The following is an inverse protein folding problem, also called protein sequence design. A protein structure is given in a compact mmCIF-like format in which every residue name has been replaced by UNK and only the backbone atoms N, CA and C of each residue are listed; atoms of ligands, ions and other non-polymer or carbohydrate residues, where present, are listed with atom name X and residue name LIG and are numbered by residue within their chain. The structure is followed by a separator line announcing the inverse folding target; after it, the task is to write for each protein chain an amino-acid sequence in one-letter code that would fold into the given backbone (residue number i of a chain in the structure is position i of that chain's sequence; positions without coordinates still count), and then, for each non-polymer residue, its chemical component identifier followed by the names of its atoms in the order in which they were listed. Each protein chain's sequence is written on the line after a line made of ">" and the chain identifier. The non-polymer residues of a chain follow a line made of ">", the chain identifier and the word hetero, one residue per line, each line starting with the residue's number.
data_IF_949299610827
#
_entry.id   IF_949299610827
#
_cell.length_a   1.000
_cell.length_b   1.000
_cell.length_c   1.000
_cell.angle_alpha   90.00
_cell.angle_beta   90.00
_cell.angle_gamma   90.00
#
_symmetry.space_group_name_H-M   'P 1'
#
loop_
_entity.id
_entity.type
_entity.pdbx_description
1 polymer ?
#
# COMPACT_ATOMS: atom_id res chain seq x y z
N UNK A 1 -29.33 4.90 43.04
CA UNK A 1 -28.90 5.83 43.79
C UNK A 1 -26.89 5.17 44.13
N UNK A 2 -26.10 5.98 44.06
CA UNK A 2 -25.61 7.36 43.56
C UNK A 2 -24.40 7.32 43.34
N UNK A 3 -23.89 8.42 42.51
CA UNK A 3 -22.35 8.37 42.11
C UNK A 3 -21.77 8.78 43.50
N UNK A 4 -20.38 8.54 42.96
CA UNK A 4 -19.24 9.68 43.26
C UNK A 4 -18.28 10.22 42.22
N UNK A 5 -17.92 11.29 41.29
CA UNK A 5 -17.56 12.83 42.35
C UNK A 5 -16.94 13.11 41.64
N UNK A 6 -16.96 14.11 41.00
CA UNK A 6 -15.75 14.96 40.21
C UNK A 6 -15.38 16.06 41.06
N UNK A 7 -14.21 16.74 40.62
CA UNK A 7 -13.21 17.69 41.19
C UNK A 7 -12.39 17.34 42.20
N UNK A 8 -10.79 17.23 41.08
CA UNK A 8 -10.44 18.81 41.45
C UNK A 8 -9.24 18.91 40.24
N UNK A 9 -9.81 19.94 39.56
CA UNK A 9 -8.20 20.37 38.51
C UNK A 9 -8.36 22.07 38.70
N UNK A 10 -8.27 22.46 39.79
CA UNK A 10 -8.19 23.60 40.01
C UNK A 10 -6.70 23.95 39.67
N UNK A 11 -6.55 25.02 38.48
CA UNK A 11 -5.70 25.62 37.64
C UNK A 11 -4.14 26.30 38.57
N UNK A 12 -4.66 26.90 39.99
CA UNK A 12 -3.27 27.61 40.89
C UNK A 12 -3.02 26.11 41.73
N UNK A 13 -3.44 24.88 42.06
CA UNK A 13 -2.56 24.00 42.77
C UNK A 13 -2.14 22.88 41.63
N UNK A 14 -2.33 22.91 40.41
CA UNK A 14 -1.59 22.41 39.01
C UNK A 14 0.00 23.26 39.09
N UNK A 15 -0.15 24.72 39.10
CA UNK A 15 0.58 25.93 39.03
C UNK A 15 1.84 25.58 40.22
N UNK A 16 1.29 25.18 41.48
CA UNK A 16 2.39 24.83 42.68
C UNK A 16 2.84 23.91 42.87
N UNK A 17 2.36 23.03 41.97
CA UNK A 17 2.50 21.28 41.98
C UNK A 17 4.21 21.15 40.78
N UNK A 18 3.27 22.18 39.75
CA UNK A 18 4.91 21.85 38.77
C UNK A 18 6.05 23.32 39.25
N UNK A 19 6.02 24.35 40.43
CA UNK A 19 7.15 25.01 40.70
C UNK A 19 7.56 23.80 41.73
N UNK A 20 7.15 22.68 42.40
CA UNK A 20 7.81 22.27 43.43
C UNK A 20 8.52 21.21 42.45
N UNK A 21 8.17 20.81 41.18
CA UNK A 21 8.58 19.64 40.66
C UNK A 21 9.91 20.28 39.47
N UNK A 22 10.00 21.34 39.48
CA UNK A 22 11.18 22.24 38.89
C UNK A 22 11.96 22.51 40.02
N UNK A 23 11.79 22.53 41.26
CA UNK A 23 12.40 22.59 42.75
C UNK A 23 13.60 21.28 42.99
N UNK A 24 12.52 20.21 42.64
CA UNK A 24 13.65 19.07 42.65
C UNK A 24 14.77 18.74 41.76
N UNK A 25 13.89 18.92 40.58
CA UNK A 25 14.58 18.71 39.35
C UNK A 25 16.14 19.12 39.78
N UNK A 26 15.73 20.80 39.77
CA UNK A 26 16.91 21.58 39.74
C UNK A 26 17.83 21.13 41.07
N UNK A 27 17.19 20.27 42.24
CA UNK A 27 18.21 20.09 43.56
C UNK A 27 18.76 18.91 42.93
N UNK A 28 18.00 17.89 42.09
CA UNK A 28 18.78 16.54 41.06
C UNK A 28 19.54 17.01 40.43
N UNK A 29 19.65 17.75 39.74
CA UNK A 29 20.74 18.33 38.90
C UNK A 29 21.86 18.79 39.05
N UNK A 30 21.60 19.21 40.28
CA UNK A 30 22.79 20.18 41.28
C UNK A 30 24.02 19.14 41.42
N UNK A 31 22.86 18.51 42.42
CA UNK A 31 23.90 17.06 43.02
C UNK A 31 24.34 16.13 41.93
N UNK A 32 23.61 15.65 40.42
CA UNK A 32 24.38 15.55 39.54
C UNK A 32 25.54 16.05 38.81
N UNK A 33 25.61 17.36 39.06
CA UNK A 33 27.07 17.61 38.68
C UNK A 33 27.56 18.12 39.20
N UNK A 34 27.92 18.18 40.89
CA UNK A 34 28.38 18.60 41.95
C UNK A 34 29.14 16.92 42.58
N UNK A 35 28.46 16.23 42.71
CA UNK A 35 29.85 14.89 42.92
C UNK A 35 29.89 14.24 42.02
N UNK A 36 31.44 14.03 42.04
CA UNK A 36 31.84 12.63 41.10
C UNK A 36 31.04 11.59 40.85
N UNK A 37 30.78 10.58 42.20
CA UNK A 37 30.36 9.62 42.04
C UNK A 37 28.74 9.41 42.00
N UNK A 38 28.18 9.81 40.53
CA UNK A 38 26.84 10.11 40.17
C UNK A 38 26.04 8.76 40.42
N UNK A 39 24.92 8.45 41.31
CA UNK A 39 24.13 7.40 42.04
C UNK A 39 23.36 7.25 40.08
N UNK A 40 23.14 6.28 39.70
CA UNK A 40 22.34 6.29 38.19
C UNK A 40 20.46 6.43 38.93
N UNK A 41 20.66 5.92 40.17
CA UNK A 41 19.47 6.25 40.69
C UNK A 41 18.65 7.95 40.80
N UNK A 42 19.30 8.62 41.09
CA UNK A 42 19.47 10.43 40.61
C UNK A 42 18.88 10.62 39.23
N UNK A 43 19.97 10.00 38.50
CA UNK A 43 19.75 10.15 37.06
C UNK A 43 18.47 9.51 36.41
N UNK A 44 18.01 8.34 37.13
CA UNK A 44 16.57 7.69 36.57
C UNK A 44 15.75 8.85 37.21
N UNK A 45 15.42 9.26 38.77
CA UNK A 45 14.76 9.96 39.25
C UNK A 45 14.56 11.51 38.44
N UNK A 46 15.46 12.35 37.72
CA UNK A 46 15.74 13.27 37.09
C UNK A 46 15.14 12.99 35.75
N UNK A 47 15.25 12.12 35.23
CA UNK A 47 14.67 11.42 33.73
C UNK A 47 12.92 11.45 33.78
N UNK A 48 12.90 11.09 35.32
CA UNK A 48 11.53 10.86 35.33
C UNK A 48 10.56 12.03 35.70
N UNK A 49 11.25 13.19 36.54
CA UNK A 49 10.78 14.02 36.56
C UNK A 49 10.88 14.88 35.14
N UNK A 50 11.14 14.58 34.58
CA UNK A 50 11.46 15.57 33.32
C UNK A 50 10.12 15.02 32.44
N UNK A 51 10.31 13.71 32.43
CA UNK A 51 8.92 13.09 31.97
C UNK A 51 7.42 13.68 32.57
N UNK A 52 7.42 14.10 33.50
CA UNK A 52 6.18 14.33 34.43
C UNK A 52 5.93 15.24 34.01
N UNK A 53 6.85 16.72 33.90
CA UNK A 53 6.97 18.03 33.37
C UNK A 53 6.60 18.15 32.13
N UNK A 54 7.14 17.35 31.26
CA UNK A 54 6.83 17.42 29.79
C UNK A 54 5.50 17.29 29.40
N UNK A 55 4.82 16.05 30.13
CA UNK A 55 3.34 16.00 29.94
C UNK A 55 2.21 16.88 30.55
N UNK A 56 2.83 17.32 31.36
CA UNK A 56 1.59 18.83 32.16
C UNK A 56 2.14 19.69 31.69
N UNK A 57 3.32 19.82 30.49
CA UNK A 57 3.13 21.14 29.74
C UNK A 57 2.61 20.79 28.55
N UNK A 58 2.50 19.56 28.13
CA UNK A 58 1.33 19.33 26.56
C UNK A 58 0.13 19.64 27.27
N UNK A 59 -0.29 18.97 28.53
CA UNK A 59 -1.80 18.89 28.70
C UNK A 59 -2.20 20.55 29.02
N UNK A 60 -1.13 21.64 29.15
CA UNK A 60 -1.03 22.86 29.19
C UNK A 60 -1.24 23.39 28.62
N UNK A 61 -1.11 22.78 26.93
CA UNK A 61 -1.27 23.30 25.57
C UNK A 61 -2.58 22.89 24.99
N UNK A 62 -3.24 21.82 25.70
CA UNK A 62 -4.19 21.74 25.70
C UNK A 62 -5.67 22.13 25.69
N UNK A 63 -5.77 23.15 26.44
CA UNK A 63 -6.69 23.77 27.20
C UNK A 63 -6.59 25.47 27.21
N UNK A 64 -5.02 25.64 26.00
CA UNK A 64 -5.29 26.93 25.66
C UNK A 64 -5.94 26.87 24.00
N UNK A 65 -7.47 27.91 23.67
CA UNK A 65 -7.61 27.73 22.45
C UNK A 65 -6.47 28.59 21.75
N UNK A 66 -5.86 27.70 20.76
CA UNK A 66 -5.00 28.16 20.02
C UNK A 66 -4.69 29.54 19.00
N UNK A 67 -4.50 30.37 19.56
CA UNK A 67 -4.57 31.97 19.21
C UNK A 67 -2.93 31.47 18.46
N UNK A 68 -3.37 31.51 17.07
CA UNK A 68 -2.14 31.73 15.92
C UNK A 68 -1.18 33.41 16.97
N UNK A 69 -0.03 33.27 17.26
CA UNK A 69 0.55 34.26 17.44
C UNK A 69 0.86 35.04 15.73
N UNK A 70 -0.51 36.00 15.26
CA UNK A 70 -0.07 36.53 13.76
C UNK A 70 0.39 38.09 14.58
N UNK A 71 0.95 39.10 13.97
CA UNK A 71 1.49 40.25 14.10
C UNK A 71 0.47 40.82 14.47
N UNK A 72 0.12 41.76 15.90
CA UNK A 72 -1.20 42.23 16.36
C UNK A 72 -2.36 42.66 15.40
N UNK A 73 -1.96 42.95 14.24
CA UNK A 73 -2.55 44.44 12.93
C UNK A 73 -2.75 43.57 12.12
N UNK A 74 -3.56 43.07 11.42
CA UNK A 74 -4.19 42.12 10.72
C UNK A 74 -5.62 41.71 10.52
N UNK A 75 -6.50 43.08 9.77
CA UNK A 75 -7.83 42.82 10.03
C UNK A 75 -8.02 42.52 8.78
N UNK A 76 -8.78 41.02 8.45
CA UNK A 76 -9.28 40.46 7.05
C UNK A 76 -10.58 40.68 7.08
N UNK A 77 -10.59 41.09 5.43
CA UNK A 77 -12.27 41.39 4.99
C UNK A 77 -13.19 40.64 5.49
N UNK A 78 -14.33 40.65 6.34
CA UNK A 78 -15.74 39.74 6.37
C UNK A 78 -16.07 39.06 5.68
N UNK A 79 -16.16 39.49 3.92
CA UNK A 79 -16.03 38.78 2.86
C UNK A 79 -15.03 37.13 2.62
N UNK A 80 -13.87 36.79 3.56
CA UNK A 80 -13.03 35.91 3.67
C UNK A 80 -13.18 35.18 4.49
N UNK A 81 -14.28 35.51 5.88
CA UNK A 81 -14.12 34.87 7.22
C UNK A 81 -15.66 33.77 7.01
N UNK A 82 -15.29 32.61 7.81
CA UNK A 82 -16.71 31.86 8.06
C UNK A 82 -17.15 31.88 8.81
N UNK A 83 -18.47 32.38 8.24
CA UNK A 83 -20.15 32.91 9.13
C UNK A 83 -19.74 31.94 10.60
N UNK A 84 -19.07 30.59 10.84
CA UNK A 84 -19.50 29.80 11.76
C UNK A 84 -18.00 30.38 12.81
N UNK A 85 -16.81 30.39 11.99
CA UNK A 85 -16.05 30.10 12.91
C UNK A 85 -14.86 31.33 13.30
N UNK A 86 -16.13 32.49 12.62
CA UNK A 86 -15.25 34.19 12.46
C UNK A 86 -13.82 34.18 12.08
N UNK A 87 -13.38 33.09 11.52
CA UNK A 87 -11.76 33.01 11.06
C UNK A 87 -11.86 32.99 9.45
N UNK A 88 -10.76 32.72 8.92
CA UNK A 88 -10.18 33.24 7.71
C UNK A 88 -10.33 31.52 7.27
N UNK A 89 -11.38 31.21 6.16
CA UNK A 89 -11.58 30.90 5.04
C UNK A 89 -10.64 29.73 4.90
N UNK A 90 -9.96 28.56 5.15
CA UNK A 90 -8.76 28.22 4.58
C UNK A 90 -9.48 27.25 3.24
N UNK A 91 -10.20 26.44 3.43
CA UNK A 91 -11.46 25.66 2.54
C UNK A 91 -12.99 26.51 1.95
N UNK A 92 -13.03 27.53 1.31
CA UNK A 92 -14.21 27.51 1.16
C UNK A 92 -15.40 26.51 0.17
N UNK A 93 -16.30 26.09 0.69
CA UNK A 93 -17.70 25.56 0.47
C UNK A 93 -18.63 26.40 0.43
N UNK A 94 -19.27 26.09 -0.61
CA UNK A 94 -20.93 26.24 -0.85
C UNK A 94 -21.60 25.37 -0.53
N UNK A 95 -22.93 26.11 0.18
CA UNK A 95 -23.89 24.94 1.09
C UNK A 95 -24.85 25.08 -0.10
N UNK A 96 -26.19 24.03 0.05
CA UNK A 96 -27.32 24.53 -1.20
C UNK A 96 -28.42 25.42 -1.01
N UNK A 97 -28.05 26.59 0.59
CA UNK A 97 -28.25 27.51 0.55
C UNK A 97 -28.07 29.02 -0.27
N UNK A 98 -26.78 28.57 -0.54
CA UNK A 98 -25.47 29.50 -1.93
C UNK A 98 -24.51 30.04 -0.69
N UNK A 99 -24.62 30.17 0.32
CA UNK A 99 -23.64 30.70 1.43
C UNK A 99 -22.53 29.59 1.31
N UNK A 100 -21.46 30.72 1.58
CA UNK A 100 -19.71 29.87 1.49
C UNK A 100 -19.51 29.68 3.33
N UNK A 101 -18.82 28.69 3.92
CA UNK A 101 -18.20 28.62 4.99
C UNK A 101 -16.93 27.57 4.89
N UNK A 102 -16.01 27.68 5.54
CA UNK A 102 -15.15 26.52 5.93
C UNK A 102 -15.21 25.40 5.55
N UNK A 103 -14.82 24.64 5.06
CA UNK A 103 -15.40 22.76 5.09
C UNK A 103 -15.35 22.37 6.56
N UNK A 104 -14.38 22.22 7.31
CA UNK A 104 -14.39 21.61 8.32
C UNK A 104 -15.36 21.88 9.21
N UNK A 105 -16.18 23.31 9.78
CA UNK A 105 -16.86 23.94 10.32
C UNK A 105 -18.48 23.14 9.65
N UNK A 106 -18.74 23.99 8.75
CA UNK A 106 -19.94 23.22 7.78
C UNK A 106 -20.47 21.67 7.78
N UNK A 107 -19.05 20.77 7.64
CA UNK A 107 -18.89 19.63 7.86
C UNK A 107 -19.42 18.80 9.32
N UNK A 108 -18.46 19.16 9.98
CA UNK A 108 -19.10 19.18 11.69
C UNK A 108 -20.47 19.55 11.75
N UNK A 109 -20.70 20.76 11.32
CA UNK A 109 -22.29 20.96 11.83
C UNK A 109 -23.45 19.72 11.10
N UNK A 110 -23.06 19.91 9.72
CA UNK A 110 -24.17 18.56 9.19
C UNK A 110 -23.77 16.94 9.83
N UNK A 111 -22.72 16.89 10.13
CA UNK A 111 -22.86 15.50 11.31
C UNK A 111 -22.91 15.64 12.08
N UNK A 112 -23.50 16.26 12.99
CA UNK A 112 -24.08 16.80 14.22
C UNK A 112 -25.33 16.85 14.15
N UNK A 113 -26.02 16.47 12.68
CA UNK A 113 -27.27 15.96 12.11
C UNK A 113 -28.21 17.20 11.99
N UNK A 114 -27.58 18.20 11.80
CA UNK A 114 -27.92 19.73 11.58
C UNK A 114 -28.46 19.75 10.30
N UNK A 115 -29.76 19.88 9.84
CA UNK A 115 -30.57 20.29 8.47
C UNK A 115 -30.68 21.42 7.53
N UNK A 116 -29.92 22.61 8.61
CA UNK A 116 -30.47 24.22 8.38
C UNK A 116 -29.06 24.40 7.97
N UNK A 117 -29.30 25.49 7.27
CA UNK A 117 -28.16 26.68 7.05
C UNK A 117 -27.59 27.15 8.19
N UNK A 118 -26.24 27.39 8.68
CA UNK A 118 -26.17 28.45 10.10
C UNK A 118 -26.62 29.45 10.39
N UNK A 119 -26.03 30.34 9.13
CA UNK A 119 -26.51 31.77 8.89
C UNK A 119 -27.64 32.15 8.58
N UNK A 120 -28.52 31.44 7.19
CA UNK A 120 -29.85 31.67 6.80
C UNK A 120 -30.92 30.82 7.71
N UNK A 121 -30.89 29.83 8.45
CA UNK A 121 -31.71 29.40 9.09
C UNK A 121 -32.50 28.21 8.41
N UNK A 122 -32.27 28.49 6.64
CA UNK A 122 -33.28 27.61 5.73
C UNK A 122 -32.24 26.00 5.70
N UNK A 123 -33.48 25.23 5.89
CA UNK A 123 -33.30 23.88 5.09
C UNK A 123 -32.49 23.89 4.16
N UNK A 124 -31.50 22.88 4.06
CA UNK A 124 -30.97 22.61 3.14
C UNK A 124 -31.88 21.58 2.02
N UNK A 125 -31.75 21.60 0.73
CA UNK A 125 -32.22 20.73 -0.12
C UNK A 125 -31.39 19.85 -0.11
N UNK A 126 -29.74 19.38 -0.30
CA UNK A 126 -29.03 18.49 0.12
C UNK A 126 -27.72 19.26 0.95
N UNK A 127 -26.97 18.18 1.47
CA UNK A 127 -25.91 18.24 2.38
C UNK A 127 -24.58 18.01 1.56
N UNK A 128 -24.22 18.26 0.08
CA UNK A 128 -23.61 18.42 -0.82
C UNK A 128 -22.85 19.53 -0.34
N UNK A 129 -21.20 19.66 -0.29
CA UNK A 129 -20.27 20.38 -0.29
C UNK A 129 -19.36 20.85 -1.56
N UNK A 130 -19.88 21.91 -2.59
CA UNK A 130 -19.59 22.79 -3.74
C UNK A 130 -18.13 23.54 -3.24
N UNK A 131 -17.18 23.04 -3.93
CA UNK A 131 -15.98 24.00 -3.32
C UNK A 131 -16.03 25.36 -4.14
N UNK A 132 -15.82 26.42 -3.39
CA UNK A 132 -15.95 27.89 -4.09
C UNK A 132 -14.40 28.56 -4.50
N UNK A 133 -14.18 28.10 -5.45
CA UNK A 133 -13.19 28.28 -5.97
C UNK A 133 -12.63 29.83 -6.12
N UNK A 134 -12.98 30.71 -6.75
CA UNK A 134 -13.63 32.30 -7.02
C UNK A 134 -13.08 32.66 -5.35
N UNK A 135 -13.78 32.23 -4.04
CA UNK A 135 -13.51 33.38 -3.08
C UNK A 135 -11.94 32.57 -2.48
N UNK A 136 -11.51 31.17 -3.05
CA UNK A 136 -10.49 30.51 -2.64
C UNK A 136 -8.90 31.47 -3.50
N UNK A 137 -9.08 31.74 -4.34
CA UNK A 137 -8.84 32.80 -5.54
C UNK A 137 -8.37 34.05 -4.89
N UNK A 138 -9.87 35.07 -4.27
CA UNK A 138 -10.00 35.73 -3.89
C UNK A 138 -8.58 36.33 -2.66
N UNK A 139 -8.85 35.40 -1.46
CA UNK A 139 -7.85 34.91 -0.47
C UNK A 139 -6.98 34.68 -0.55
N UNK A 140 -6.36 34.10 -1.72
CA UNK A 140 -5.06 33.46 -2.27
C UNK A 140 -4.36 34.92 -2.68
N UNK A 141 -5.00 35.41 -3.65
CA UNK A 141 -4.41 37.00 -4.16
C UNK A 141 -4.52 38.00 -3.33
N UNK A 142 -5.70 38.25 -2.31
CA UNK A 142 -4.90 39.08 -0.92
C UNK A 142 -3.98 38.69 -0.23
N UNK A 143 -3.92 37.41 0.00
CA UNK A 143 -2.39 37.11 1.26
C UNK A 143 -1.54 37.70 0.22
N UNK A 144 -1.34 37.17 -0.94
CA UNK A 144 0.04 37.65 -1.79
C UNK A 144 0.19 38.97 -1.42
N UNK A 145 -0.37 40.34 -2.06
CA UNK A 145 -0.73 41.53 -1.58
C UNK A 145 -0.49 42.15 -0.37
N UNK A 146 -0.64 40.87 1.01
CA UNK A 146 -0.46 41.69 1.95
C UNK A 146 1.16 40.97 2.66
N UNK A 147 1.99 40.64 1.98
CA UNK A 147 3.09 39.56 1.96
C UNK A 147 2.85 38.67 3.40
N UNK A 148 2.04 37.99 2.87
CA UNK A 148 0.97 36.64 3.84
C UNK A 148 1.82 35.73 2.99
N UNK A 149 2.60 34.68 3.54
CA UNK A 149 2.58 33.42 2.30
C UNK A 149 1.54 32.57 3.30
N UNK A 150 0.49 32.20 2.52
CA UNK A 150 -0.44 31.66 3.16
C UNK A 150 0.10 29.68 2.42
N UNK A 151 0.97 29.16 3.22
CA UNK A 151 1.57 28.29 2.94
C UNK A 151 0.40 27.48 1.76
N UNK A 152 0.77 26.70 1.18
CA UNK A 152 -0.32 25.85 -0.32
C UNK A 152 -0.73 24.32 0.61
N UNK A 153 -1.49 24.89 1.78
CA UNK A 153 -2.37 24.15 2.53
C UNK A 153 -3.26 23.06 2.07
N UNK A 154 -2.69 22.31 0.32
CA UNK A 154 -3.54 21.62 -0.64
C UNK A 154 -3.87 19.60 0.45
N UNK A 155 -3.35 19.63 1.11
CA UNK A 155 -3.56 18.61 1.88
C UNK A 155 -4.06 18.26 3.48
N UNK A 156 -5.18 19.09 3.25
CA UNK A 156 -6.13 18.67 4.76
C UNK A 156 -7.52 18.32 4.36
N UNK A 157 -7.05 17.61 3.31
CA UNK A 157 -8.47 16.67 2.83
C UNK A 157 -7.60 15.14 2.72
N UNK A 158 -8.51 14.35 4.14
CA UNK A 158 -8.43 13.14 4.39
C UNK A 158 -7.49 13.07 6.11
N UNK A 159 -7.75 12.84 7.51
CA UNK A 159 -7.46 13.04 8.82
C UNK A 159 -6.29 11.76 8.88
N UNK A 160 -5.05 12.41 7.79
CA UNK A 160 -3.63 11.66 7.69
C UNK A 160 -2.41 12.27 6.94
N UNK A 161 -2.71 13.78 7.64
CA UNK A 161 -1.72 14.32 7.22
C UNK A 161 -0.80 14.02 8.49
N UNK A 162 0.92 13.90 8.18
CA UNK A 162 1.51 14.12 9.27
C UNK A 162 1.76 15.46 9.37
N UNK A 163 1.93 15.56 11.14
CA UNK A 163 2.13 16.68 11.48
C UNK A 163 3.63 17.19 11.11
N UNK A 164 3.72 19.12 11.39
CA UNK A 164 5.00 19.65 10.90
C UNK A 164 6.14 18.83 11.72
N UNK A 165 6.21 18.20 12.92
CA UNK A 165 6.89 17.61 13.55
C UNK A 165 6.67 16.05 12.94
N UNK A 166 6.26 15.81 13.04
CA UNK A 166 6.47 14.25 11.87
C UNK A 166 7.03 14.77 10.36
N UNK A 167 7.24 15.42 9.96
CA UNK A 167 7.62 16.13 8.35
C UNK A 167 9.14 16.28 8.88
N UNK A 168 9.28 16.95 9.94
CA UNK A 168 10.83 17.24 10.33
C UNK A 168 11.72 15.77 10.82
N UNK A 169 11.20 15.59 11.50
CA UNK A 169 11.39 13.97 12.03
C UNK A 169 11.55 13.32 11.17
N UNK A 170 10.74 13.02 9.73
CA UNK A 170 11.10 12.60 8.42
C UNK A 170 12.53 12.43 8.00
N UNK A 171 12.74 13.95 7.84
CA UNK A 171 13.55 14.53 6.80
C UNK A 171 15.15 14.45 7.54
N UNK A 172 14.83 14.88 8.63
CA UNK A 172 15.94 14.32 9.80
C UNK A 172 16.27 12.75 9.13
N UNK A 173 15.92 11.68 9.34
CA UNK A 173 16.14 10.61 9.33
C UNK A 173 16.15 10.20 7.87
N UNK A 174 15.80 11.09 6.61
CA UNK A 174 16.47 11.13 5.68
C UNK A 174 17.95 11.43 5.26
N UNK A 175 18.06 12.76 6.07
CA UNK A 175 19.61 13.12 5.87
C UNK A 175 20.60 11.95 6.63
N UNK A 176 20.08 11.35 7.60
CA UNK A 176 20.59 10.63 8.30
C UNK A 176 20.93 9.12 7.35
N UNK A 177 20.60 8.83 6.35
CA UNK A 177 20.67 7.70 5.01
C UNK A 177 21.63 8.23 4.32
N UNK A 178 22.32 9.44 4.18
CA UNK A 178 23.59 10.01 3.64
C UNK A 178 25.26 9.79 4.15
N UNK A 179 24.70 9.83 5.64
CA UNK A 179 25.04 9.40 7.00
C UNK A 179 26.18 8.52 6.77
N UNK A 180 26.96 8.05 8.10
CA UNK A 180 27.66 6.72 8.22
C UNK A 180 26.37 5.42 8.12
N UNK A 181 27.39 4.54 7.77
CA UNK A 181 26.71 2.97 7.61
C UNK A 181 25.54 2.74 9.28
N UNK A 182 26.41 2.97 10.81
CA UNK A 182 25.38 3.50 12.08
C UNK A 182 24.57 4.10 11.34
N UNK A 183 24.31 5.17 11.14
CA UNK A 183 23.23 6.06 10.87
C UNK A 183 22.28 5.63 9.97
N UNK A 184 22.92 5.14 8.85
CA UNK A 184 22.17 4.53 7.68
C UNK A 184 21.27 3.40 8.31
N UNK A 185 21.78 2.50 8.91
CA UNK A 185 21.19 1.36 9.95
C UNK A 185 19.94 1.82 10.35
N UNK A 186 20.10 2.93 11.70
CA UNK A 186 19.37 3.32 12.72
C UNK A 186 18.04 4.10 11.69
N UNK A 187 18.80 4.42 10.55
CA UNK A 187 17.54 5.50 10.43
C UNK A 187 16.19 4.88 9.15
N UNK A 188 17.16 3.80 8.72
CA UNK A 188 16.34 2.84 7.74
C UNK A 188 15.37 1.92 8.75
N UNK A 189 15.89 1.51 9.79
CA UNK A 189 14.99 1.18 10.72
C UNK A 189 13.99 1.51 11.49
N UNK A 190 13.94 3.18 11.57
CA UNK A 190 13.02 3.88 12.15
C UNK A 190 12.34 4.04 10.83
N UNK A 191 12.58 4.31 9.79
CA UNK A 191 11.30 4.48 8.18
C UNK A 191 10.65 3.53 8.25
N UNK A 192 11.18 2.51 8.25
CA UNK A 192 10.39 1.01 8.27
C UNK A 192 9.51 1.34 9.53
N UNK A 193 9.78 1.35 10.45
CA UNK A 193 8.76 0.79 11.56
C UNK A 193 7.87 2.26 11.73
N UNK A 194 7.87 3.40 11.09
CA UNK A 194 7.33 4.72 10.83
C UNK A 194 6.11 4.52 10.08
N UNK A 195 6.76 3.90 8.65
CA UNK A 195 5.85 3.79 7.69
C UNK A 195 4.99 2.72 8.00
N UNK A 196 5.36 1.27 8.26
CA UNK A 196 4.79 0.31 8.99
C UNK A 196 2.96 1.10 9.61
N UNK A 197 3.93 1.38 11.07
CA UNK A 197 2.40 2.20 11.86
C UNK A 197 1.98 3.17 11.54
N UNK A 198 2.54 4.23 10.60
CA UNK A 198 1.75 5.55 10.57
C UNK A 198 1.43 5.51 9.02
N UNK A 199 0.60 5.40 8.58
CA UNK A 199 0.06 5.45 7.77
C UNK A 199 0.80 7.24 6.79
N UNK A 200 0.49 8.32 7.27
CA UNK A 200 1.15 9.60 7.22
C UNK A 200 2.34 9.47 6.72
N UNK A 201 3.32 8.76 7.30
CA UNK A 201 4.66 8.54 6.87
C UNK A 201 5.11 7.96 5.49
N UNK A 202 3.95 7.19 5.23
CA UNK A 202 4.15 6.72 3.72
C UNK A 202 3.66 7.49 2.40
N UNK A 203 2.87 8.84 2.72
CA UNK A 203 2.53 9.83 1.86
C UNK A 203 3.81 10.56 1.55
N UNK A 204 4.30 10.92 3.01
CA UNK A 204 5.59 11.68 3.20
C UNK A 204 6.79 11.53 2.00
N UNK A 205 6.98 10.30 1.51
CA UNK A 205 7.86 9.88 0.56
C UNK A 205 7.21 10.52 -1.05
N UNK A 206 6.28 10.40 -0.96
CA UNK A 206 5.40 11.37 -2.39
C UNK A 206 5.55 12.76 -2.13
N UNK A 207 5.26 13.18 -1.04
CA UNK A 207 5.35 14.62 -0.92
C UNK A 207 6.73 15.78 -1.47
N UNK A 208 7.68 14.47 -1.46
CA UNK A 208 9.35 15.39 -1.44
C UNK A 208 9.86 14.21 -2.56
N UNK A 209 10.39 15.42 -3.41
CA UNK A 209 11.15 14.49 -5.16
C UNK A 209 12.12 13.86 -4.46
N UNK A 210 12.76 13.89 -3.76
CA UNK A 210 14.31 13.48 -3.48
C UNK A 210 14.15 12.05 -2.60
N UNK A 211 12.69 12.00 -1.22
CA UNK A 211 13.02 11.45 -0.38
C UNK A 211 13.27 9.78 -1.14
N UNK A 212 12.42 9.26 -2.42
CA UNK A 212 12.61 7.76 -2.38
C UNK A 212 14.22 7.54 -2.52
N UNK A 213 14.85 8.47 -3.83
CA UNK A 213 16.59 8.34 -3.80
C UNK A 213 17.35 8.21 -3.09
N UNK A 214 17.06 9.22 -1.91
CA UNK A 214 17.97 9.04 -0.66
C UNK A 214 17.58 8.21 0.53
N UNK A 215 16.64 7.33 0.24
CA UNK A 215 15.92 6.38 0.73
C UNK A 215 17.55 5.11 0.49
N UNK A 216 17.14 4.86 -0.63
CA UNK A 216 17.69 3.88 -1.86
C UNK A 216 19.49 4.27 -1.47
N UNK A 217 19.92 5.33 -1.57
CA UNK A 217 21.07 5.51 -1.95
C UNK A 217 22.34 4.71 -1.39
N UNK A 218 21.90 4.18 0.11
CA UNK A 218 23.37 3.42 0.74
C UNK A 218 22.96 2.43 0.14
N UNK A 219 22.13 1.60 -0.43
CA UNK A 219 22.45 0.18 -1.38
C UNK A 219 22.37 0.21 -2.48
N UNK A 220 22.59 1.76 -3.01
CA UNK A 220 22.84 2.03 -5.24
C UNK A 220 24.06 1.62 -4.89
N UNK A 221 25.12 2.29 -4.05
CA UNK A 221 26.51 1.89 -4.19
C UNK A 221 27.04 0.69 -3.67
N UNK A 222 27.95 0.18 -4.60
CA UNK A 222 28.38 -1.64 -4.98
C UNK A 222 29.26 -1.95 -3.70
N UNK A 223 29.50 -1.37 -2.59
CA UNK A 223 30.16 -1.82 -1.60
C UNK A 223 29.05 -2.64 -0.87
N UNK A 224 29.65 -3.51 0.12
CA UNK A 224 29.23 -4.59 0.61
C UNK A 224 27.78 -4.79 1.38
N UNK A 225 27.34 -5.83 0.29
CA UNK A 225 25.98 -5.84 0.31
C UNK A 225 25.94 -5.92 2.57
N UNK A 226 25.29 -4.89 2.99
CA UNK A 226 24.61 -5.18 4.11
C UNK A 226 22.98 -5.48 4.08
N UNK A 227 22.72 -6.57 4.81
CA UNK A 227 21.36 -7.60 4.29
C UNK A 227 20.48 -6.71 5.09
N UNK A 228 21.31 -6.46 6.51
CA UNK A 228 20.10 -5.59 7.28
C UNK A 228 19.35 -4.37 6.77
N UNK A 229 20.15 -3.41 6.61
CA UNK A 229 20.46 -2.22 5.50
C UNK A 229 18.99 -2.45 4.51
N UNK A 230 19.42 -3.63 3.78
CA UNK A 230 19.03 -4.23 2.93
C UNK A 230 17.35 -4.23 3.02
N UNK A 231 17.15 -5.13 4.07
CA UNK A 231 15.89 -5.52 4.53
C UNK A 231 15.17 -4.21 4.66
N UNK A 232 16.01 -3.42 5.37
CA UNK A 232 15.01 -2.35 6.44
C UNK A 232 14.23 -1.65 5.03
N UNK A 233 15.44 -0.92 4.12
CA UNK A 233 15.21 -0.27 2.58
C UNK A 233 14.39 -0.99 1.80
N UNK A 234 14.29 -2.33 1.78
CA UNK A 234 13.07 -2.62 0.58
C UNK A 234 12.12 -2.89 1.33
N UNK A 235 11.89 -3.07 2.49
CA UNK A 235 10.88 -3.26 3.98
C UNK A 235 10.18 -1.98 3.85
N UNK A 236 10.86 -0.69 3.73
CA UNK A 236 10.26 0.97 3.76
C UNK A 236 9.47 1.36 2.50
N UNK A 237 10.08 0.10 1.15
CA UNK A 237 9.74 0.35 -0.39
C UNK A 237 8.16 -0.39 0.08
N UNK A 238 8.13 -1.59 0.48
CA UNK A 238 6.79 -1.97 0.16
C UNK A 238 5.71 -1.27 1.50
N UNK A 239 6.26 -1.29 2.16
CA UNK A 239 5.06 0.01 3.34
C UNK A 239 4.62 0.92 2.54
N UNK A 240 5.79 2.09 1.51
CA UNK A 240 5.61 2.95 1.13
C UNK A 240 3.82 2.86 -0.71
N UNK A 241 5.09 1.48 -0.92
CA UNK A 241 4.13 0.76 -2.14
C UNK A 241 2.40 0.42 -1.89
N UNK A 242 2.13 0.33 -0.52
CA UNK A 242 1.09 0.04 0.15
C UNK A 242 -0.42 1.25 -0.42
N UNK A 243 0.56 2.08 -0.33
CA UNK A 243 -0.56 3.41 -0.44
C UNK A 243 -0.75 3.94 -1.73
N UNK A 244 -1.89 3.97 -2.50
CA UNK A 244 -2.55 4.35 -4.06
C UNK A 244 -1.85 5.00 -4.49
N UNK A 245 -1.73 6.69 -3.59
CA UNK A 245 -1.08 7.62 -4.19
C UNK A 245 0.18 7.45 -4.87
N UNK A 246 0.81 6.69 -3.97
CA UNK A 246 2.54 6.35 -4.26
C UNK A 246 3.06 5.72 -5.36
N UNK A 247 1.70 4.88 -5.47
CA UNK A 247 2.59 3.32 -6.61
C UNK A 247 2.63 3.62 -7.84
N UNK A 248 2.58 4.79 -8.66
CA UNK A 248 2.87 5.32 -9.57
C UNK A 248 4.39 6.27 -9.76
N UNK A 249 4.69 6.88 -8.91
CA UNK A 249 5.95 7.61 -8.54
C UNK A 249 6.91 7.03 -7.69
N UNK A 250 6.52 5.97 -7.37
CA UNK A 250 7.58 4.96 -6.66
C UNK A 250 7.98 3.98 -7.53
N UNK A 251 6.85 3.30 -8.93
CA UNK A 251 8.05 2.87 -10.14
C UNK A 251 8.17 3.21 -11.02
N UNK A 252 7.92 4.71 -11.15
CA UNK A 252 8.51 5.71 -12.15
C UNK A 252 9.47 6.28 -11.31
N UNK A 253 10.25 6.29 -10.25
CA UNK A 253 11.16 6.91 -9.40
C UNK A 253 12.62 5.79 -10.33
N UNK A 254 13.43 6.47 -10.84
CA UNK A 254 15.28 5.77 -11.07
C UNK A 254 15.40 4.98 -9.91
N UNK A 255 15.73 3.51 -10.67
CA UNK A 255 16.49 2.47 -9.87
C UNK A 255 15.71 1.65 -8.90
N UNK A 256 14.54 2.25 -8.87
CA UNK A 256 13.73 1.45 -7.44
C UNK A 256 13.64 0.11 -8.60
N UNK A 257 12.84 -0.23 -9.40
CA UNK A 257 12.58 -1.45 -9.96
C UNK A 257 14.41 -2.14 -10.35
N UNK A 258 15.17 -1.54 -10.11
CA UNK A 258 16.61 -2.12 -10.82
C UNK A 258 16.69 -2.55 -9.66
N UNK A 259 16.86 -2.33 -8.15
CA UNK A 259 17.36 -2.45 -7.11
C UNK A 259 15.98 -3.51 -6.70
N UNK A 260 14.70 -3.75 -6.53
CA UNK A 260 14.27 -4.95 -6.59
C UNK A 260 14.33 -5.99 -7.37
N UNK A 261 15.13 -5.99 -8.33
CA UNK A 261 15.19 -7.24 -9.43
C UNK A 261 16.63 -7.46 -8.84
N UNK A 262 17.55 -6.46 -7.82
CA UNK A 262 18.71 -7.22 -7.47
C UNK A 262 18.05 -7.40 -6.44
N UNK A 263 17.71 -7.39 -5.61
CA UNK A 263 17.01 -8.03 -4.77
C UNK A 263 16.37 -9.26 -4.46
N UNK A 264 15.36 -9.55 -5.77
CA UNK A 264 15.22 -11.10 -6.07
C UNK A 264 15.89 -12.06 -6.08
N UNK A 265 17.22 -11.21 -6.69
CA UNK A 265 18.65 -12.49 -7.12
C UNK A 265 19.13 -12.50 -5.99
N UNK A 266 20.42 -11.73 -5.25
CA UNK A 266 20.82 -11.78 -4.05
C UNK A 266 20.39 -11.36 -2.86
N UNK A 267 18.98 -11.39 -2.63
CA UNK A 267 18.36 -10.94 -1.17
C UNK A 267 18.19 -12.02 0.13
N UNK A 268 18.15 -11.52 1.01
CA UNK A 268 17.14 -12.85 2.20
C UNK A 268 16.38 -13.21 1.47
N UNK A 269 15.88 -14.26 2.12
CA UNK A 269 14.24 -15.06 1.89
C UNK A 269 13.53 -13.93 2.21
N UNK A 270 13.96 -13.11 3.44
CA UNK A 270 12.47 -11.84 3.54
C UNK A 270 12.95 -10.77 2.49
N UNK A 271 14.05 -10.38 2.02
CA UNK A 271 14.61 -9.19 0.80
C UNK A 271 13.70 -9.56 -0.23
N UNK A 272 14.17 -11.07 -0.53
CA UNK A 272 13.28 -11.28 -1.34
C UNK A 272 12.06 -11.59 -1.81
N UNK A 273 11.54 -11.76 -0.82
CA UNK A 273 9.82 -11.75 -0.66
C UNK A 273 9.26 -10.33 0.08
N UNK A 274 9.77 -9.79 0.38
CA UNK A 274 9.51 -8.17 0.46
C UNK A 274 9.58 -7.21 -0.85
N UNK A 275 10.85 -7.88 -2.04
CA UNK A 275 10.46 -7.40 -3.46
C UNK A 275 9.91 -7.98 -3.91
N UNK A 276 9.29 -9.25 -4.26
CA UNK A 276 7.96 -9.54 -4.88
C UNK A 276 6.79 -9.19 -4.35
N UNK A 277 6.62 -8.77 -2.98
CA UNK A 277 5.87 -7.87 -2.47
C UNK A 277 5.67 -6.61 -2.88
N UNK A 278 6.75 -5.80 -3.09
CA UNK A 278 6.80 -4.67 -3.58
C UNK A 278 6.33 -4.72 -4.84
N UNK A 279 6.69 -5.56 -5.78
CA UNK A 279 6.47 -5.55 -7.43
C UNK A 279 5.29 -5.60 -7.28
N UNK A 280 4.69 -6.45 -6.60
CA UNK A 280 2.81 -6.94 -7.05
C UNK A 280 2.43 -5.68 -6.33
N UNK A 281 2.40 -4.96 -5.30
CA UNK A 281 1.45 -3.93 -5.09
C UNK A 281 1.31 -2.65 -5.96
N UNK A 282 2.96 -2.43 -6.33
CA UNK A 282 2.98 -1.42 -8.00
C UNK A 282 2.26 -2.00 -8.67
N UNK A 283 2.64 -3.34 -9.37
CA UNK A 283 1.67 -3.88 -10.24
C UNK A 283 0.28 -3.50 -10.68
N UNK A 284 -0.77 -3.34 -9.10
CA UNK A 284 -1.97 -2.20 -9.76
C UNK A 284 -2.02 -1.71 -10.41
N UNK A 285 -1.27 -1.09 -10.87
CA UNK A 285 -1.36 0.02 -11.78
C UNK A 285 -1.42 -0.88 -13.06
N UNK A 286 -2.52 -0.28 -14.15
CA UNK A 286 -1.49 -0.52 -15.37
C UNK A 286 -0.07 -0.25 -15.92
N UNK A 287 -0.16 1.29 -16.12
CA UNK A 287 1.19 1.62 -16.58
C UNK A 287 2.37 1.25 -15.76
N UNK A 288 1.97 1.08 -14.45
CA UNK A 288 3.16 -0.25 -13.94
C UNK A 288 3.70 -1.22 -14.16
N UNK A 289 2.43 -2.06 -14.46
CA UNK A 289 2.73 -3.15 -14.87
C UNK A 289 3.63 -3.58 -16.35
N UNK A 290 3.35 -2.07 -17.55
CA UNK A 290 4.40 -2.05 -18.12
C UNK A 290 5.74 -1.82 -18.23
N UNK A 291 6.14 -0.52 -17.39
CA UNK A 291 7.41 -0.34 -16.68
C UNK A 291 8.12 -1.38 -15.87
N UNK A 292 7.04 -2.35 -15.68
CA UNK A 292 8.09 -4.00 -14.61
C UNK A 292 8.13 -4.51 -15.53
N UNK A 293 7.26 -4.92 -16.33
CA UNK A 293 7.38 -6.06 -17.82
C UNK A 293 8.15 -5.56 -18.61
N UNK A 294 8.55 -4.32 -18.93
CA UNK A 294 10.02 -3.63 -20.10
C UNK A 294 11.58 -3.80 -19.21
N UNK A 295 11.22 -4.03 -17.76
CA UNK A 295 12.33 -3.86 -17.42
C UNK A 295 13.41 -5.11 -17.19
N UNK A 296 12.27 -6.20 -17.74
CA UNK A 296 12.72 -7.45 -17.53
C UNK A 296 12.53 -8.18 -16.01
N UNK A 297 11.53 -7.87 -15.00
CA UNK A 297 11.60 -7.88 -13.60
C UNK A 297 10.80 -9.54 -13.65
N UNK A 298 10.28 -10.19 -14.64
CA UNK A 298 9.39 -11.32 -14.89
C UNK A 298 10.61 -12.79 -14.92
N UNK A 299 11.97 -12.77 -15.25
CA UNK A 299 12.56 -13.56 -15.14
C UNK A 299 13.08 -14.27 -13.14
N UNK A 300 13.65 -12.80 -12.96
CA UNK A 300 13.87 -13.10 -11.27
C UNK A 300 12.94 -13.85 -10.60
N UNK A 301 11.58 -13.47 -11.03
CA UNK A 301 10.36 -13.72 -9.96
C UNK A 301 10.22 -15.23 -10.68
N UNK A 302 9.85 -15.66 -12.06
CA UNK A 302 10.00 -17.18 -12.40
C UNK A 302 11.00 -18.01 -11.54
N UNK A 303 12.45 -17.51 -11.53
CA UNK A 303 13.61 -18.07 -10.53
C UNK A 303 12.92 -18.50 -9.46
N UNK A 304 12.57 -17.22 -8.84
CA UNK A 304 12.20 -17.69 -7.55
C UNK A 304 11.46 -19.00 -7.21
N UNK A 305 10.62 -18.48 -8.13
CA UNK A 305 9.13 -19.31 -8.54
C UNK A 305 9.46 -20.81 -8.14
N UNK A 306 10.89 -21.29 -9.29
CA UNK A 306 11.82 -22.42 -9.52
C UNK A 306 11.99 -23.07 -8.21
N UNK A 307 12.52 -22.13 -7.56
CA UNK A 307 13.65 -22.62 -6.04
C UNK A 307 12.68 -22.71 -5.10
N UNK A 308 11.18 -22.64 -5.25
CA UNK A 308 9.97 -22.99 -4.70
C UNK A 308 10.51 -23.11 -2.88
N UNK A 309 10.67 -21.76 -2.27
CA UNK A 309 10.91 -21.34 -1.21
C UNK A 309 9.09 -21.04 -0.47
N UNK A 310 9.11 -21.78 0.62
CA UNK A 310 7.05 -21.93 1.01
C UNK A 310 6.96 -20.57 1.32
N UNK A 311 7.70 -19.77 2.04
CA UNK A 311 7.53 -18.88 2.58
C UNK A 311 7.30 -17.31 1.50
N UNK A 312 7.54 -17.76 0.35
CA UNK A 312 7.77 -16.49 -1.17
C UNK A 312 7.21 -16.78 -1.80
N UNK A 313 6.73 -18.16 -2.00
CA UNK A 313 5.84 -18.57 -3.62
C UNK A 313 4.73 -18.04 -3.26
N UNK A 314 3.70 -17.48 -2.41
CA UNK A 314 2.49 -16.70 -2.84
C UNK A 314 2.81 -15.18 -3.46
N UNK A 315 3.66 -14.56 -2.76
CA UNK A 315 3.87 -13.45 -3.46
C UNK A 315 4.45 -13.13 -4.64
N UNK A 316 5.38 -14.47 -5.20
CA UNK A 316 6.07 -14.24 -6.09
C UNK A 316 4.70 -14.60 -7.13
N UNK A 317 4.02 -15.58 -6.89
CA UNK A 317 2.95 -16.09 -7.65
C UNK A 317 2.10 -14.99 -7.80
N UNK A 318 1.90 -13.95 -6.92
CA UNK A 318 0.92 -12.96 -7.30
C UNK A 318 1.29 -11.94 -7.59
N UNK A 319 2.41 -11.56 -7.61
CA UNK A 319 3.13 -10.81 -9.00
C UNK A 319 3.47 -11.45 -10.07
N UNK A 320 3.24 -12.32 -10.16
CA UNK A 320 3.31 -13.27 -11.92
C UNK A 320 2.36 -12.97 -12.31
N UNK A 321 1.58 -13.29 -11.47
CA UNK A 321 -0.34 -13.10 -11.83
C UNK A 321 -1.05 -12.00 -12.34
N UNK A 322 -0.30 -10.65 -11.14
CA UNK A 322 -0.94 -9.62 -11.84
C UNK A 322 -0.08 -9.00 -12.85
N UNK A 323 1.02 -9.14 -13.35
CA UNK A 323 1.72 -8.30 -14.21
C UNK A 323 1.71 -9.22 -15.58
N UNK A 324 1.10 -10.61 -15.46
CA UNK A 324 0.93 -11.37 -16.51
C UNK A 324 -0.67 -10.77 -16.98
N UNK A 325 -1.80 -10.12 -16.01
CA UNK A 325 -2.66 -9.73 -16.34
C UNK A 325 -2.85 -8.42 -17.69
N UNK A 326 -1.30 -7.95 -18.33
CA UNK A 326 -1.37 -7.39 -19.12
C UNK A 326 -0.72 -8.27 -20.69
N UNK A 327 -1.04 -8.69 -21.60
CA UNK A 327 -1.09 -9.43 -22.46
C UNK A 327 0.35 -9.11 -23.16
N UNK A 328 0.99 -8.47 -23.27
CA UNK A 328 2.95 -8.23 -23.61
C UNK A 328 3.75 -8.47 -22.41
N UNK A 329 3.03 -8.70 -20.85
CA UNK A 329 3.84 -9.31 -20.03
C UNK A 329 4.16 -11.07 -20.12
N UNK A 330 2.21 -11.46 -20.89
CA UNK A 330 2.07 -12.71 -20.53
C UNK A 330 3.11 -13.76 -22.03
N UNK A 331 3.49 -12.43 -23.30
CA UNK A 331 4.55 -13.10 -24.22
C UNK A 331 6.16 -12.93 -23.30
N UNK A 332 6.49 -12.34 -22.63
CA UNK A 332 7.66 -11.75 -21.76
C UNK A 332 7.81 -13.33 -20.64
N UNK A 333 6.52 -13.34 -20.29
CA UNK A 333 6.78 -14.72 -19.06
C UNK A 333 7.24 -15.78 -19.17
N UNK A 334 6.30 -15.97 -20.78
CA UNK A 334 6.66 -17.45 -21.74
C UNK A 334 7.71 -17.52 -22.06
N UNK A 335 8.45 -16.40 -22.67
CA UNK A 335 10.07 -16.10 -22.97
C UNK A 335 10.50 -16.49 -22.00
N UNK A 336 10.95 -15.98 -20.60
CA UNK A 336 11.39 -16.47 -19.41
C UNK A 336 11.02 -17.91 -19.21
N UNK A 337 10.33 -18.61 -19.51
CA UNK A 337 10.12 -20.13 -18.92
C UNK A 337 9.74 -20.38 -17.86
N UNK A 338 8.71 -19.60 -18.14
CA UNK A 338 7.15 -19.43 -16.68
C UNK A 338 6.25 -20.69 -17.24
N UNK A 339 6.21 -21.02 -17.98
CA UNK A 339 5.45 -22.85 -18.43
C UNK A 339 5.96 -23.65 -18.31
N UNK A 340 7.18 -23.80 -18.59
CA UNK A 340 8.18 -24.80 -18.01
C UNK A 340 7.86 -25.00 -16.60
N UNK A 341 8.27 -23.93 -15.76
CA UNK A 341 8.78 -23.99 -14.41
C UNK A 341 7.07 -24.18 -13.81
N UNK A 342 6.17 -23.91 -14.00
CA UNK A 342 4.51 -24.05 -13.53
C UNK A 342 4.31 -25.45 -13.72
N UNK A 343 4.45 -25.99 -15.45
CA UNK A 343 4.17 -27.59 -15.34
C UNK A 343 4.95 -28.51 -14.54
N UNK A 344 5.92 -28.30 -13.93
CA UNK A 344 7.33 -29.32 -13.21
C UNK A 344 6.67 -29.47 -11.77
N UNK A 345 6.33 -28.11 -11.36
CA UNK A 345 5.76 -27.85 -10.26
C UNK A 345 4.19 -28.49 -9.83
N UNK A 346 3.32 -28.38 -10.93
CA UNK A 346 2.24 -29.07 -11.39
C UNK A 346 2.37 -30.43 -11.00
N UNK A 347 3.06 -31.11 -11.82
CA UNK A 347 3.02 -32.18 -11.97
C UNK A 347 4.07 -32.81 -10.67
N UNK A 348 4.54 -32.09 -9.55
CA UNK A 348 4.69 -32.16 -8.29
C UNK A 348 3.92 -32.29 -6.94
N UNK A 349 2.33 -31.72 -7.44
CA UNK A 349 1.63 -31.28 -6.49
C UNK A 349 2.04 -30.42 -5.91
N UNK A 350 2.72 -29.18 -6.29
CA UNK A 350 3.29 -28.36 -5.61
C UNK A 350 2.96 -26.83 -5.77
N UNK A 351 1.92 -26.48 -4.57
CA UNK A 351 1.39 -24.89 -4.87
C UNK A 351 0.12 -25.06 -6.22
N UNK A 352 -0.19 -26.31 -6.04
CA UNK A 352 -1.09 -26.05 -7.38
C UNK A 352 -1.93 -25.20 -7.78
N UNK A 353 -3.05 -24.38 -6.44
CA UNK A 353 -4.11 -23.93 -6.58
C UNK A 353 -3.10 -22.20 -7.27
N UNK A 354 -2.77 -21.80 -6.52
CA UNK A 354 -1.75 -20.53 -7.11
C UNK A 354 -1.14 -20.60 -8.98
N UNK A 355 -0.58 -21.69 -8.89
CA UNK A 355 0.26 -21.92 -10.44
C UNK A 355 -0.66 -22.06 -11.44
N UNK A 356 -1.78 -22.51 -11.37
CA UNK A 356 -3.40 -23.26 -12.14
C UNK A 356 -3.29 -21.79 -12.22
N UNK A 357 -3.43 -20.90 -11.85
CA UNK A 357 -4.30 -19.58 -12.26
C UNK A 357 -3.48 -18.78 -13.03
N UNK A 358 -2.79 -18.26 -12.64
CA UNK A 358 -1.15 -18.44 -13.65
C UNK A 358 -1.25 -18.64 -15.14
N UNK A 359 -0.93 -20.32 -14.96
CA UNK A 359 -1.54 -21.03 -16.37
C UNK A 359 -2.38 -21.03 -17.19
N UNK A 360 -3.77 -20.84 -16.24
CA UNK A 360 -4.93 -20.38 -17.27
C UNK A 360 -4.74 -18.89 -17.39
N UNK A 361 -4.41 -18.07 -16.87
CA UNK A 361 -4.03 -16.98 -17.49
C UNK A 361 -2.82 -17.04 -18.66
N UNK A 362 -1.70 -17.64 -18.79
CA UNK A 362 -0.84 -17.80 -19.87
C UNK A 362 -1.57 -18.45 -20.83
N UNK A 363 -2.00 -19.58 -20.87
CA UNK A 363 -3.06 -20.27 -21.77
C UNK A 363 -4.02 -18.93 -22.79
N UNK A 364 -4.00 -17.80 -22.94
CA UNK A 364 -4.57 -17.07 -23.76
C UNK A 364 -3.29 -16.59 -24.15
N UNK A 365 -2.18 -16.46 -24.42
CA UNK A 365 -1.30 -16.38 -25.33
C UNK A 365 -1.12 -17.87 -26.16
N UNK A 366 -1.11 -17.84 -27.96
CA UNK A 366 -0.57 -19.10 -28.44
C UNK A 366 0.07 -20.00 -28.39
N UNK A 367 2.06 -19.15 -27.90
CA UNK A 367 3.13 -20.04 -27.86
C UNK A 367 3.20 -20.75 -26.42
N UNK A 368 2.23 -19.92 -25.15
CA UNK A 368 2.26 -20.48 -24.19
C UNK A 368 1.38 -21.96 -23.98
N UNK A 369 0.50 -21.94 -25.31
CA UNK A 369 -0.62 -23.02 -25.19
C UNK A 369 0.40 -24.04 -26.00
N UNK A 370 1.30 -24.00 -26.75
CA UNK A 370 1.95 -24.92 -27.79
C UNK A 370 2.68 -25.27 -26.72
N UNK A 371 3.56 -24.84 -25.94
CA UNK A 371 4.42 -25.05 -25.28
C UNK A 371 3.54 -25.79 -24.11
N UNK A 372 2.77 -25.72 -23.40
CA UNK A 372 1.78 -26.61 -22.02
C UNK A 372 1.70 -27.81 -22.91
N UNK A 373 1.27 -28.04 -24.40
CA UNK A 373 0.38 -29.05 -24.89
C UNK A 373 1.93 -30.05 -25.28
N UNK A 374 2.91 -29.64 -25.45
CA UNK A 374 4.42 -30.36 -25.65
C UNK A 374 4.79 -30.69 -24.69
N UNK A 375 5.00 -29.91 -23.29
CA UNK A 375 5.20 -30.30 -21.94
C UNK A 375 4.36 -31.45 -21.26
N UNK A 376 3.15 -31.94 -21.82
CA UNK A 376 1.92 -32.61 -21.56
C UNK A 376 1.06 -32.37 -20.33
N UNK A 377 0.82 -30.95 -20.74
CA UNK A 377 -0.48 -30.24 -19.83
C UNK A 377 -1.62 -31.17 -19.46
N UNK A 378 -2.16 -31.96 -20.52
CA UNK A 378 -3.47 -32.65 -21.11
C UNK A 378 -3.85 -33.77 -19.63
N UNK A 379 -2.70 -34.68 -19.77
CA UNK A 379 -2.89 -35.72 -18.52
C UNK A 379 -2.58 -35.29 -16.95
N UNK A 380 -1.78 -34.00 -17.27
CA UNK A 380 -1.49 -33.07 -15.48
C UNK A 380 -2.92 -32.85 -15.47
N UNK A 381 -3.81 -31.91 -16.07
CA UNK A 381 -4.28 -31.01 -16.05
C UNK A 381 -5.93 -32.29 -15.59
N UNK A 382 -5.96 -32.96 -15.97
CA UNK A 382 -7.31 -34.10 -16.18
C UNK A 382 -6.98 -34.81 -14.67
N UNK A 383 -5.69 -35.29 -14.29
CA UNK A 383 -5.41 -35.89 -12.86
C UNK A 383 -5.72 -35.07 -11.57
N UNK A 384 -5.42 -33.14 -12.18
CA UNK A 384 -5.46 -32.26 -11.02
C UNK A 384 -6.92 -32.61 -11.32
N UNK A 385 -8.14 -32.82 -12.20
CA UNK A 385 -9.67 -32.58 -12.01
C UNK A 385 -10.29 -33.61 -11.32
N UNK A 386 -9.41 -34.71 -10.98
CA UNK A 386 -9.95 -35.87 -10.73
C UNK A 386 -10.04 -36.00 -8.97
N UNK A 387 -8.63 -35.28 -8.71
CA UNK A 387 -7.99 -35.26 -7.29
C UNK A 387 -8.53 -34.07 -6.66
N UNK A 388 -8.78 -32.57 -7.25
CA UNK A 388 -8.94 -31.60 -6.47
C UNK A 388 -10.62 -31.77 -5.97
N UNK A 389 -10.41 -30.91 -4.97
CA UNK A 389 -12.15 -30.51 -4.63
C UNK A 389 -11.97 -29.78 -4.73
N UNK A 390 -11.56 -28.51 -5.21
CA UNK A 390 -11.52 -27.04 -5.50
C UNK A 390 -12.53 -26.51 -6.62
N UNK A 391 -13.37 -26.35 -7.09
CA UNK A 391 -14.07 -25.92 -8.00
C UNK A 391 -13.47 -24.87 -9.03
N UNK A 392 -12.33 -24.03 -8.29
CA UNK A 392 -11.90 -22.91 -9.01
C UNK A 392 -11.00 -23.45 -9.69
N UNK A 393 -10.15 -24.52 -9.29
CA UNK A 393 -8.89 -25.28 -10.06
C UNK A 393 -9.65 -26.11 -11.05
N UNK A 394 -10.52 -26.98 -10.91
CA UNK A 394 -11.30 -28.09 -11.72
C UNK A 394 -12.03 -26.76 -13.14
N UNK A 395 -11.99 -25.40 -12.90
CA UNK A 395 -12.72 -24.26 -13.59
C UNK A 395 -11.19 -24.26 -14.53
N UNK A 396 -10.30 -23.56 -13.86
CA UNK A 396 -9.13 -23.28 -14.60
C UNK A 396 -8.57 -24.42 -15.40
N UNK A 397 -8.36 -25.62 -15.35
CA UNK A 397 -7.98 -26.71 -16.21
C UNK A 397 -8.66 -27.19 -17.05
N UNK A 398 -10.29 -27.41 -16.98
CA UNK A 398 -10.74 -26.84 -18.38
C UNK A 398 -10.83 -25.72 -18.87
N UNK A 399 -10.44 -24.97 -18.24
CA UNK A 399 -10.80 -23.51 -19.39
C UNK A 399 -8.68 -23.51 -20.10
N UNK A 400 -7.94 -24.26 -19.55
CA UNK A 400 -6.70 -24.05 -20.12
C UNK A 400 -6.62 -25.76 -21.26
N UNK A 401 -7.20 -26.48 -20.74
CA UNK A 401 -7.87 -27.90 -21.76
C UNK A 401 -8.80 -27.39 -23.22
N UNK A 402 -9.58 -26.91 -23.13
CA UNK A 402 -10.30 -25.94 -24.03
C UNK A 402 -9.82 -25.34 -25.03
N UNK A 403 -8.76 -24.25 -24.34
CA UNK A 403 -7.55 -23.67 -25.29
C UNK A 403 -7.03 -24.63 -26.44
N UNK A 404 -6.23 -25.62 -25.20
CA UNK A 404 -5.10 -26.48 -26.28
C UNK A 404 -5.59 -27.23 -26.73
N UNK A 405 -7.39 -27.66 -26.82
CA UNK A 405 -7.66 -28.64 -28.42
C UNK A 405 -8.23 -27.39 -29.10
N UNK A 406 -8.40 -26.06 -28.96
CA UNK A 406 -8.56 -25.22 -29.94
C UNK A 406 -7.22 -25.11 -31.08
N UNK A 407 -6.30 -25.22 -30.17
CA UNK A 407 -5.16 -24.90 -31.08
C UNK A 407 -4.21 -26.06 -31.45
N UNK A 408 -4.34 -26.88 -30.84
CA UNK A 408 -3.93 -28.36 -30.90
C UNK A 408 -4.69 -29.59 -31.05
N UNK A 409 -5.77 -29.79 -31.93
CA UNK A 409 -6.91 -31.35 -32.41
C UNK A 409 -6.21 -32.38 -32.07
N UNK A 410 -5.07 -32.68 -32.06
CA UNK A 410 -4.35 -33.75 -31.68
C UNK A 410 -4.82 -34.40 -30.24
N UNK A 411 -4.45 -33.57 -29.45
CA UNK A 411 -4.69 -33.40 -28.15
C UNK A 411 -6.38 -33.58 -27.84
N UNK A 412 -7.38 -34.36 -28.77
CA UNK A 412 -8.58 -34.43 -28.45
C UNK A 412 -8.82 -35.67 -28.35
N UNK A 413 -7.42 -36.47 -28.72
CA UNK A 413 -7.81 -37.82 -28.68
C UNK A 413 -7.19 -38.51 -27.21
N UNK A 414 -6.03 -37.54 -26.34
CA UNK A 414 -5.95 -37.80 -24.95
C UNK A 414 -6.91 -37.22 -24.34
N UNK A 415 -8.01 -36.23 -24.32
CA UNK A 415 -9.52 -35.92 -23.72
C UNK A 415 -10.41 -37.33 -23.88
N UNK A 416 -10.44 -37.94 -25.45
CA UNK A 416 -11.48 -38.80 -25.48
C UNK A 416 -10.93 -40.03 -24.56
N UNK A 417 -9.66 -40.36 -24.90
CA UNK A 417 -9.14 -41.71 -24.23
C UNK A 417 -9.74 -41.91 -22.50
N UNK A 418 -9.41 -40.45 -21.61
CA UNK A 418 -10.15 -39.73 -20.33
C UNK A 418 -11.39 -40.10 -20.16
N UNK A 419 -12.27 -39.14 -20.94
CA UNK A 419 -13.79 -39.24 -21.40
C UNK A 419 -14.23 -40.76 -21.26
N UNK A 420 -13.79 -41.98 -21.74
CA UNK A 420 -13.76 -43.06 -21.92
C UNK A 420 -13.79 -43.80 -21.13
N UNK A 421 -12.49 -43.57 -19.78
CA UNK A 421 -12.02 -44.11 -18.44
C UNK A 421 -12.84 -43.58 -17.46
N UNK A 422 -13.12 -42.17 -17.57
CA UNK A 422 -13.68 -41.39 -16.05
C UNK A 422 -14.19 -40.72 -15.88
N UNK A 423 -14.92 -40.68 -16.98
CA UNK A 423 -16.05 -39.36 -17.67
C UNK A 423 -15.89 -37.78 -16.93
N UNK A 424 -14.62 -37.67 -16.68
CA UNK A 424 -13.81 -36.23 -16.15
C UNK A 424 -14.70 -35.27 -16.79
N UNK A 425 -14.77 -34.96 -17.90
CA UNK A 425 -15.40 -33.79 -18.64
C UNK A 425 -16.82 -33.63 -18.67
N UNK A 426 -17.50 -34.93 -18.69
CA UNK A 426 -18.85 -35.37 -18.92
C UNK A 426 -19.49 -34.53 -16.98
N UNK A 427 -19.22 -35.38 -15.94
CA UNK A 427 -19.08 -35.11 -14.65
C UNK A 427 -19.22 -33.63 -14.38
N UNK A 428 -17.78 -32.95 -14.80
CA UNK A 428 -18.02 -31.06 -14.39
C UNK A 428 -18.67 -30.72 -15.27
N UNK A 429 -19.21 -31.32 -16.91
CA UNK A 429 -20.58 -30.03 -17.46
C UNK A 429 -21.77 -30.19 -16.37
N UNK A 430 -22.08 -31.75 -15.77
CA UNK A 430 -23.43 -31.82 -14.85
C UNK A 430 -23.24 -31.11 -13.66
N UNK A 431 -22.08 -30.97 -13.04
CA UNK A 431 -21.88 -30.73 -11.45
C UNK A 431 -20.81 -29.47 -11.76
N UNK A 432 -20.14 -28.65 -11.94
CA UNK A 432 -19.32 -27.84 -12.14
C UNK A 432 -20.30 -26.18 -11.92
N UNK A 433 -19.29 -25.63 -11.53
CA UNK A 433 -19.45 -23.83 -12.01
C UNK A 433 -19.93 -23.57 -13.93
N UNK A 434 -20.66 -22.49 -13.46
CA UNK A 434 -21.67 -22.35 -14.73
C UNK A 434 -20.22 -22.28 -15.84
N UNK A 435 -19.36 -21.21 -15.53
CA UNK A 435 -18.27 -21.52 -16.29
C UNK A 435 -18.04 -22.48 -16.60
N UNK A 436 -17.05 -23.38 -15.89
CA UNK A 436 -16.58 -24.82 -15.69
C UNK A 436 -17.87 -25.60 -17.07
N UNK A 437 -19.14 -25.65 -16.41
CA UNK A 437 -19.93 -26.51 -17.64
C UNK A 437 -20.05 -26.15 -19.13
N UNK A 438 -19.96 -24.79 -19.04
CA UNK A 438 -20.08 -24.32 -20.37
C UNK A 438 -18.81 -24.72 -21.24
N UNK A 439 -17.35 -24.99 -20.31
CA UNK A 439 -16.20 -24.84 -21.25
C UNK A 439 -16.44 -26.42 -21.26
N UNK A 440 -16.50 -27.18 -20.79
CA UNK A 440 -16.66 -29.09 -20.41
C UNK A 440 -17.38 -29.06 -21.45
N UNK A 441 -19.03 -29.02 -21.64
CA UNK A 441 -19.31 -29.21 -22.63
C UNK A 441 -19.56 -28.91 -24.12
N UNK A 442 -18.57 -27.02 -24.36
CA UNK A 442 -18.06 -27.29 -25.43
C UNK A 442 -16.84 -27.98 -26.38
N UNK A 443 -16.04 -28.75 -25.29
CA UNK A 443 -15.09 -29.71 -24.94
C UNK A 443 -15.60 -31.14 -25.73
N UNK A 444 -16.70 -31.26 -24.93
CA UNK A 444 -17.93 -32.80 -24.99
C UNK A 444 -18.14 -32.60 -26.74
N UNK A 445 -18.85 -31.52 -26.76
CA UNK A 445 -19.54 -31.34 -28.54
C UNK A 445 -18.33 -31.23 -29.48
N UNK A 446 -16.92 -31.14 -29.26
CA UNK A 446 -16.31 -30.91 -29.67
C UNK A 446 -15.59 -32.66 -30.48
N UNK A 447 -15.46 -33.84 -29.08
CA UNK A 447 -15.43 -34.89 -29.40
C UNK A 447 -15.97 -35.34 -30.31
N UNK A 448 -17.90 -35.31 -29.81
CA UNK A 448 -18.54 -35.85 -30.75
C UNK A 448 -18.31 -35.71 -32.34
N UNK A 449 -18.36 -34.25 -32.84
CA UNK A 449 -18.44 -33.73 -34.02
C UNK A 449 -16.87 -35.07 -34.49
N UNK A 450 -15.87 -35.09 -33.88
CA UNK A 450 -14.99 -35.84 -34.32
C UNK A 450 -15.14 -37.65 -34.67
N UNK A 451 -15.68 -37.88 -33.59
CA UNK A 451 -16.79 -39.10 -33.96
C UNK A 451 -17.38 -39.18 -35.42
N UNK A 452 -18.00 -38.37 -35.67
CA UNK A 452 -19.32 -38.34 -36.65
C UNK A 452 -18.21 -38.19 -38.20
N UNK A 453 -16.93 -37.82 -38.04
CA UNK A 453 -16.38 -37.31 -39.34
C UNK A 453 -15.61 -38.47 -39.34
N UNK A 454 -15.12 -39.54 -38.51
CA UNK A 454 -14.32 -40.52 -38.92
C UNK A 454 -15.50 -41.98 -38.66
N UNK A 455 -16.61 -41.73 -38.66
CA UNK A 455 -17.74 -42.77 -38.99
C UNK A 455 -17.94 -42.80 -40.47
N UNK A 456 -17.94 -41.29 -41.23
CA UNK A 456 -18.17 -41.03 -42.75
C UNK A 456 -17.10 -41.25 -43.52
N UNK A 457 -16.22 -41.53 -43.24
CA UNK A 457 -14.86 -41.63 -44.23
C UNK A 457 -14.56 -43.13 -44.08
#
# INVERSE_FOLDING_TARGET
>A
MAKPGVLDSDPEIMVKKVLEMKKELKKLVRSIVEDEDTSIEALDKAKETLCVLKDLKLRKKSHSSMSFKINKNVTFPDEFKCPLSKELMRDPVIVASGQTYDRPFIQKWLKAGNRTCPQTHQVLSHTLLTPNHLIREMIEKWSKNQGIELCNVINYINGEGAKEADQNHFLCLLEKMSSTLCDQKEAAKQLRLLTKKHPCFRVLFCDFENAIPQLLKPICDGSSINHDLQEDVITTLLNISIHDNNKKQVAETPMVIHLLMKSLRCGTIETRANAAATLFTLSALDSNKELIGKSNALKPLIDLLEEGNPFTMKDVASAIFTLCMMHDNKARAVKDGAVRVIMTKMKNRLHVDELLAILALLSTHQKAVLEMAELGAVPCLLSIMRESSCERNKENCVAILQTICLYDRSKLREIKEEENSYRTISELAKNGTSRAKRKASGILERLHRVVNITHTA
#
